data_IF_005890215383
#
_entry.id   IF_005890215383
#
_cell.length_a   1.000
_cell.length_b   1.000
_cell.length_c   1.000
_cell.angle_alpha   90.00
_cell.angle_beta   90.00
_cell.angle_gamma   90.00
#
_symmetry.space_group_name_H-M   'P 1'
#
loop_
_entity.id
_entity.type
_entity.pdbx_description
1 polymer ?
#
# COMPACT_ATOMS: atom_id res chain seq x y z
N UNK A 1 -20.33 -19.41 -7.90
CA UNK A 1 -20.67 -18.72 -6.66
C UNK A 1 -19.70 -17.25 -7.47
N UNK A 2 -20.65 -16.17 -7.17
CA UNK A 2 -20.12 -14.94 -7.86
C UNK A 2 -19.48 -14.28 -6.24
N UNK A 3 -17.77 -14.45 -6.39
CA UNK A 3 -17.03 -14.33 -5.38
C UNK A 3 -17.23 -12.37 -5.25
N UNK A 4 -17.64 -11.94 -3.67
CA UNK A 4 -17.78 -10.43 -3.61
C UNK A 4 -16.59 -9.38 -4.36
N UNK A 5 -17.00 -8.44 -5.03
CA UNK A 5 -16.20 -7.55 -5.70
C UNK A 5 -14.81 -6.96 -4.95
N UNK A 6 -14.63 -7.34 -3.53
CA UNK A 6 -13.78 -6.13 -2.36
C UNK A 6 -13.66 -7.47 -1.25
N UNK A 7 -12.80 -8.56 -1.15
CA UNK A 7 -12.37 -9.01 -0.41
C UNK A 7 -10.67 -8.98 -0.92
N UNK A 8 -9.96 -8.38 0.57
CA UNK A 8 -8.67 -8.37 -0.04
C UNK A 8 -8.15 -9.85 -0.35
N UNK A 9 -6.61 -9.95 -0.24
CA UNK A 9 -5.40 -10.76 -0.66
C UNK A 9 -6.44 -12.13 -1.43
N UNK A 10 -7.04 -11.76 -2.05
CA UNK A 10 -7.88 -12.49 -3.48
C UNK A 10 -7.18 -11.57 -4.90
N UNK A 11 -6.48 -12.57 -5.88
CA UNK A 11 -6.24 -11.90 -7.22
C UNK A 11 -6.84 -12.68 -8.36
N UNK A 12 -7.78 -11.83 -9.13
CA UNK A 12 -8.66 -12.26 -10.33
C UNK A 12 -7.98 -13.38 -10.91
N UNK A 13 -6.41 -13.15 -11.52
CA UNK A 13 -5.34 -13.75 -12.02
C UNK A 13 -4.64 -14.37 -10.78
N UNK A 14 -4.77 -15.76 -10.88
CA UNK A 14 -3.72 -16.43 -9.85
C UNK A 14 -2.46 -16.90 -9.69
N UNK A 15 -1.28 -16.41 -9.03
CA UNK A 15 -0.31 -16.30 -9.36
C UNK A 15 0.78 -17.77 -9.21
N UNK A 16 1.19 -18.51 -10.33
CA UNK A 16 1.84 -19.48 -9.95
C UNK A 16 3.52 -19.53 -9.47
N UNK A 17 3.07 -19.80 -8.54
CA UNK A 17 4.44 -19.64 -7.87
C UNK A 17 5.68 -21.35 -8.07
N UNK A 18 6.64 -21.03 -8.71
CA UNK A 18 7.34 -22.40 -9.15
C UNK A 18 8.05 -22.23 -8.30
N UNK A 19 8.50 -23.40 -7.71
CA UNK A 19 10.28 -23.53 -6.94
C UNK A 19 11.05 -23.84 -7.79
N UNK A 20 12.52 -23.27 -7.32
CA UNK A 20 13.77 -23.70 -7.60
C UNK A 20 14.37 -23.22 -8.81
N UNK A 21 14.17 -21.51 -8.97
CA UNK A 21 15.00 -20.74 -9.59
C UNK A 21 15.35 -19.57 -8.53
N UNK A 22 17.04 -19.33 -8.91
CA UNK A 22 17.74 -18.27 -8.40
C UNK A 22 17.26 -17.12 -9.59
N UNK A 23 17.00 -15.47 -8.60
CA UNK A 23 16.97 -14.55 -9.34
C UNK A 23 15.29 -14.22 -9.77
N UNK A 24 14.78 -14.69 -9.00
CA UNK A 24 12.97 -14.47 -8.94
C UNK A 24 12.60 -15.57 -10.18
N UNK A 25 10.86 -15.04 -10.50
CA UNK A 25 10.76 -15.72 -11.54
C UNK A 25 9.67 -14.68 -11.95
N UNK A 26 9.43 -14.24 -13.13
CA UNK A 26 8.82 -13.48 -13.98
C UNK A 26 6.86 -13.74 -13.45
N UNK A 27 6.43 -12.71 -12.99
CA UNK A 27 4.99 -12.93 -12.17
C UNK A 27 4.13 -13.34 -13.35
N UNK A 28 2.92 -13.70 -13.36
CA UNK A 28 1.60 -13.64 -14.38
C UNK A 28 1.15 -12.12 -14.47
N UNK A 29 0.92 -11.53 -15.48
CA UNK A 29 0.76 -10.39 -15.63
C UNK A 29 -0.59 -10.28 -14.75
N UNK A 30 -0.71 -9.09 -13.81
CA UNK A 30 -1.94 -8.48 -13.07
C UNK A 30 -2.05 -9.82 -11.97
N UNK A 31 -1.01 -10.75 -11.23
CA UNK A 31 -1.34 -11.83 -10.81
C UNK A 31 -1.25 -11.10 -9.04
N UNK A 32 -0.54 -10.11 -8.82
CA UNK A 32 -0.17 -9.53 -7.81
C UNK A 32 -0.98 -7.93 -7.35
N UNK A 33 -2.52 -8.11 -7.48
CA UNK A 33 -3.01 -6.45 -7.97
C UNK A 33 -3.17 -5.79 -7.07
N UNK A 34 -2.25 -5.45 -5.45
CA UNK A 34 -2.30 -5.09 -4.89
C UNK A 34 -0.30 -4.42 -4.75
N UNK A 35 0.18 -4.84 -5.41
CA UNK A 35 1.68 -4.18 -5.85
C UNK A 35 1.40 -2.35 -6.38
N UNK A 36 2.06 -1.87 -5.41
CA UNK A 36 1.92 -0.52 -5.59
C UNK A 36 3.39 -0.61 -6.16
N UNK A 37 4.44 0.50 -7.70
CA UNK A 37 5.29 1.14 -8.03
C UNK A 37 5.48 2.35 -7.46
N UNK A 38 6.27 2.84 -6.13
CA UNK A 38 6.52 4.08 -6.03
C UNK A 38 7.65 4.46 -7.00
N UNK A 39 7.31 5.43 -7.44
CA UNK A 39 8.10 5.81 -8.57
C UNK A 39 9.00 7.39 -8.07
N UNK A 40 9.48 7.88 -8.81
CA UNK A 40 10.09 9.36 -8.76
C UNK A 40 9.57 10.27 -10.03
N UNK A 41 8.77 10.87 -9.57
CA UNK A 41 8.20 11.17 -11.51
C UNK A 41 8.97 12.04 -12.36
N UNK A 42 10.10 12.75 -11.51
CA UNK A 42 11.21 13.14 -12.72
C UNK A 42 11.92 11.93 -13.73
N UNK A 43 11.62 10.78 -13.52
CA UNK A 43 12.53 9.98 -14.32
C UNK A 43 11.50 8.96 -14.37
N UNK A 44 9.99 8.75 -13.86
CA UNK A 44 9.22 7.39 -13.74
C UNK A 44 10.27 5.99 -13.90
N UNK A 45 11.19 6.45 -12.73
CA UNK A 45 11.63 4.82 -12.37
C UNK A 45 11.01 4.40 -11.44
N UNK A 46 11.03 3.31 -10.82
CA UNK A 46 10.49 2.73 -9.58
C UNK A 46 11.74 3.01 -8.43
N UNK A 47 12.22 3.32 -7.33
CA UNK A 47 12.71 3.16 -6.50
C UNK A 47 12.26 2.55 -5.11
N UNK A 48 10.75 2.55 -4.70
CA UNK A 48 10.04 1.58 -3.41
C UNK A 48 8.88 0.76 -4.16
N UNK A 49 8.82 -0.13 -3.36
CA UNK A 49 7.59 -1.18 -3.74
C UNK A 49 6.63 -0.43 -2.64
N UNK A 50 5.25 -1.08 -2.98
CA UNK A 50 4.05 -0.77 -1.52
C UNK A 50 3.08 -1.91 -2.09
N UNK A 51 2.16 -1.72 -0.96
CA UNK A 51 0.81 -2.57 -1.52
C UNK A 51 -0.10 -2.16 -1.04
N UNK A 52 -1.65 -1.91 -1.62
CA UNK A 52 -2.48 -1.86 -1.69
C UNK A 52 -3.07 -2.22 -0.19
N UNK A 53 -3.67 -1.65 0.77
CA UNK A 53 -4.51 -2.00 1.83
C UNK A 53 -5.73 -1.67 2.02
N UNK A 54 -6.36 -0.62 1.17
CA UNK A 54 -7.39 -0.04 1.32
C UNK A 54 -7.61 0.22 -0.34
N UNK A 55 -8.72 1.05 -0.77
CA UNK A 55 -9.46 2.00 -2.06
C UNK A 55 -7.99 2.94 -2.02
N UNK A 56 -7.71 3.35 -1.22
CA UNK A 56 -7.01 4.80 -0.66
C UNK A 56 -5.52 4.51 -0.37
N UNK A 57 -5.51 3.61 0.27
CA UNK A 57 -3.89 3.33 0.92
C UNK A 57 -3.05 2.56 0.67
N UNK A 58 -1.68 2.67 0.83
CA UNK A 58 -0.72 2.40 0.47
C UNK A 58 -0.10 1.86 1.69
N UNK A 59 0.35 0.50 2.18
CA UNK A 59 1.47 0.39 3.13
C UNK A 59 2.44 0.15 2.57
N UNK A 60 3.50 0.95 3.12
CA UNK A 60 5.21 0.94 2.29
C UNK A 60 6.14 0.97 3.38
N UNK A 61 7.33 1.13 2.94
CA UNK A 61 8.82 1.61 4.36
C UNK A 61 8.94 3.30 4.36
N UNK A 62 8.87 3.79 5.73
CA UNK A 62 9.32 5.00 6.20
C UNK A 62 10.67 5.50 5.60
N UNK A 63 11.29 4.73 5.27
CA UNK A 63 12.87 4.92 4.69
C UNK A 63 12.55 5.42 3.30
N UNK A 64 11.48 5.16 2.65
CA UNK A 64 11.43 5.55 1.32
C UNK A 64 10.97 7.64 0.83
N UNK A 65 10.79 7.77 1.84
CA UNK A 65 10.12 9.39 2.32
C UNK A 65 10.96 9.87 3.42
N UNK A 66 11.63 9.22 4.16
CA UNK A 66 12.32 10.04 5.33
C UNK A 66 13.11 11.37 5.03
N UNK A 67 14.18 11.33 3.96
CA UNK A 67 14.71 12.44 3.41
C UNK A 67 13.82 13.51 3.05
N UNK A 68 12.97 13.71 2.63
CA UNK A 68 11.69 14.73 2.45
C UNK A 68 10.98 14.69 3.16
N UNK A 69 10.34 13.99 4.08
CA UNK A 69 9.69 14.49 5.00
C UNK A 69 10.48 15.37 6.57
N UNK A 70 11.33 14.90 6.74
CA UNK A 70 12.64 15.21 7.53
C UNK A 70 12.93 16.84 7.33
N UNK A 71 12.84 16.80 5.97
CA UNK A 71 13.07 18.70 5.27
C UNK A 71 12.32 19.34 5.99
N UNK A 72 10.85 18.74 5.63
CA UNK A 72 9.63 19.57 5.72
C UNK A 72 8.88 19.66 6.88
N UNK A 73 9.52 19.32 7.60
CA UNK A 73 8.85 18.82 9.15
C UNK A 73 7.62 17.79 9.31
N UNK A 74 7.31 17.12 8.27
CA UNK A 74 6.24 15.55 8.31
C UNK A 74 5.09 16.53 7.21
N UNK A 75 5.23 17.87 6.80
CA UNK A 75 4.06 18.34 5.93
C UNK A 75 4.15 18.03 4.65
N UNK A 76 2.86 17.63 3.71
CA UNK A 76 2.59 17.20 2.79
C UNK A 76 2.63 18.89 1.98
N UNK A 77 4.02 19.30 0.97
CA UNK A 77 4.15 20.04 0.26
C UNK A 77 3.65 20.10 -0.78
N UNK A 78 4.03 21.02 -1.82
CA UNK A 78 3.76 20.88 -3.54
C UNK A 78 4.53 19.79 -4.07
N UNK A 79 5.86 20.49 -3.44
CA UNK A 79 7.16 19.40 -4.04
C UNK A 79 7.49 18.46 -3.63
N UNK A 80 6.76 17.82 -2.20
CA UNK A 80 6.74 16.39 -2.21
C UNK A 80 5.70 15.72 -3.43
N UNK A 81 4.46 16.66 -3.12
CA UNK A 81 3.27 15.75 -4.33
C UNK A 81 3.92 15.35 -5.61
N UNK A 82 4.55 16.46 -5.96
CA UNK A 82 4.90 16.30 -7.61
C UNK A 82 6.27 15.56 -7.46
N UNK A 83 6.93 14.63 -6.34
CA UNK A 83 8.25 14.32 -6.73
C UNK A 83 7.97 12.68 -6.89
N UNK A 84 6.37 12.11 -6.33
CA UNK A 84 6.32 10.69 -6.16
C UNK A 84 4.88 10.48 -6.79
N UNK A 85 5.38 9.32 -7.87
CA UNK A 85 4.11 8.72 -8.68
C UNK A 85 3.71 7.50 -7.79
N UNK A 86 2.37 7.05 -7.87
CA UNK A 86 1.92 5.47 -7.18
C UNK A 86 1.51 4.64 -8.35
N UNK A 87 2.09 3.83 -9.00
CA UNK A 87 1.83 3.32 -10.44
C UNK A 87 1.35 1.74 -9.62
N UNK A 88 0.02 1.63 -9.88
CA UNK A 88 -1.04 0.40 -9.03
C UNK A 88 -1.27 -0.75 -10.57
N UNK A 89 -1.24 -1.80 -10.29
CA UNK A 89 -1.96 -2.79 -11.69
C UNK A 89 -0.84 -3.08 -12.81
N UNK A 90 0.14 -2.31 -12.58
CA UNK A 90 1.55 -2.43 -13.58
C UNK A 90 2.06 -3.89 -13.25
N UNK A 91 2.46 -4.34 -15.03
CA UNK A 91 3.68 -5.68 -14.67
C UNK A 91 5.10 -5.10 -15.45
N UNK A 92 4.93 -4.23 -15.82
CA UNK A 92 6.54 -3.73 -16.19
C UNK A 92 6.86 -1.92 -15.84
N UNK A 93 7.86 -2.43 -15.23
CA UNK A 93 8.61 -1.49 -15.02
C UNK A 93 8.42 -0.21 -15.39
N UNK A 94 8.70 -0.08 -16.87
CA UNK A 94 8.72 1.27 -18.01
C UNK A 94 6.78 0.84 -18.51
N UNK A 95 6.73 2.19 -19.09
CA UNK A 95 5.81 2.18 -19.88
C UNK A 95 6.35 1.94 -21.38
N UNK A 96 6.16 0.57 -21.87
CA UNK A 96 5.69 -0.17 -22.95
C UNK A 96 4.00 0.23 -24.06
N UNK A 97 4.20 0.33 -25.21
CA UNK A 97 2.99 1.13 -25.67
C UNK A 97 2.27 -0.26 -25.93
N UNK A 98 1.89 -1.01 -24.64
CA UNK A 98 1.12 -2.55 -24.70
C UNK A 98 -0.24 -2.20 -24.10
N UNK A 99 -1.22 -3.07 -24.63
CA UNK A 99 -2.20 -3.06 -24.34
C UNK A 99 -2.51 -3.72 -22.49
N UNK A 100 -1.42 -4.46 -22.12
CA UNK A 100 -1.29 -4.98 -20.71
C UNK A 100 -0.54 -4.05 -19.68
N UNK A 101 -0.54 -2.14 -20.31
CA UNK A 101 -0.06 -1.09 -19.02
C UNK A 101 -1.47 -0.40 -18.80
N UNK A 102 -2.52 -1.23 -18.44
CA UNK A 102 -3.54 -0.58 -17.61
C UNK A 102 -2.85 -0.65 -16.20
N UNK A 103 -2.50 0.69 -16.00
CA UNK A 103 -2.08 0.86 -14.19
C UNK A 103 -2.62 2.21 -13.88
N UNK A 104 -2.89 2.11 -13.07
CA UNK A 104 -3.55 3.53 -12.35
C UNK A 104 -2.36 4.28 -11.72
N UNK A 105 -2.45 5.70 -11.83
CA UNK A 105 -1.41 6.51 -11.70
C UNK A 105 -1.97 7.66 -10.82
N UNK A 106 -1.50 7.56 -9.83
CA UNK A 106 -1.71 8.41 -8.61
C UNK A 106 -0.78 9.41 -7.59
N UNK A 107 -1.16 10.29 -7.09
CA UNK A 107 -0.69 11.13 -6.19
C UNK A 107 -0.93 10.50 -5.45
N UNK A 108 0.17 11.31 -3.74
CA UNK A 108 -0.71 11.52 -2.62
C UNK A 108 -1.03 12.41 -2.10
N UNK A 109 -2.07 12.36 -1.73
CA UNK A 109 -2.74 13.22 -0.32
C UNK A 109 -2.21 13.44 0.81
N UNK A 110 -1.62 12.79 1.13
CA UNK A 110 -0.60 12.35 2.61
C UNK A 110 0.34 11.10 2.40
N UNK A 111 1.71 11.37 3.05
CA UNK A 111 2.39 10.68 3.60
C UNK A 111 2.41 10.20 5.32
N UNK A 112 2.55 9.23 5.83
CA UNK A 112 2.57 9.12 7.38
C UNK A 112 3.37 8.39 7.88
N UNK A 113 4.50 8.43 8.19
CA UNK A 113 5.30 7.42 8.73
C UNK A 113 5.23 7.30 9.72
N UNK A 114 5.61 6.10 10.66
CA UNK A 114 5.58 6.17 11.94
C UNK A 114 6.33 7.26 13.10
N UNK A 115 5.72 7.83 13.50
CA UNK A 115 6.44 8.84 14.24
C UNK A 115 7.49 8.28 15.27
N UNK A 116 7.99 7.10 14.91
CA UNK A 116 9.12 6.68 16.55
C UNK A 116 9.88 5.56 15.02
N UNK A 117 9.85 5.77 13.65
CA UNK A 117 10.56 5.35 13.00
C UNK A 117 12.46 5.98 13.13
N UNK A 118 13.51 4.97 13.33
CA UNK A 118 14.52 5.30 13.65
C UNK A 118 15.22 4.85 12.64
N UNK A 119 16.17 6.01 12.11
CA UNK A 119 17.18 5.90 11.02
C UNK A 119 18.05 4.95 11.30
N UNK A 120 18.48 4.63 11.94
CA UNK A 120 19.92 3.82 12.63
C UNK A 120 19.44 2.67 12.46
N UNK A 121 18.79 2.30 13.26
CA UNK A 121 17.95 0.86 13.23
C UNK A 121 17.40 0.18 12.38
N UNK A 122 16.76 1.10 11.29
CA UNK A 122 15.78 1.14 10.74
C UNK A 122 14.27 0.52 11.65
N UNK A 123 13.71 0.32 13.21
CA UNK A 123 12.96 -0.12 13.66
C UNK A 123 12.36 0.89 13.78
N UNK A 124 10.33 0.48 13.57
CA UNK A 124 9.39 1.31 13.00
C UNK A 124 9.34 1.92 11.65
N UNK A 125 10.00 1.13 10.54
CA UNK A 125 9.96 1.20 9.50
C UNK A 125 8.82 1.19 8.70
N UNK A 126 7.55 1.61 8.83
CA UNK A 126 6.75 1.71 7.93
C UNK A 126 5.62 3.07 8.09
N UNK A 127 5.31 3.15 6.59
CA UNK A 127 4.25 4.64 6.08
C UNK A 127 3.46 4.16 5.90
N UNK A 128 2.39 4.89 6.09
CA UNK A 128 1.10 5.11 5.07
C UNK A 128 0.83 6.46 4.05
N UNK A 129 0.46 5.55 2.56
CA UNK A 129 0.41 6.64 1.52
C UNK A 129 -1.33 7.06 1.83
N UNK A 130 -1.76 8.03 1.72
CA UNK A 130 -3.22 8.65 1.30
C UNK A 130 -3.01 8.68 -0.36
N UNK A 131 -3.51 7.99 -1.15
CA UNK A 131 -3.79 8.26 -2.51
C UNK A 131 -4.49 9.41 -2.65
N UNK A 132 -4.25 10.23 -3.61
CA UNK A 132 -4.88 11.37 -4.07
C UNK A 132 -6.77 11.16 -4.58
N UNK A 133 -6.71 10.01 -4.37
CA UNK A 133 -8.08 9.63 -4.90
C UNK A 133 -8.42 7.97 -4.58
N UNK A 134 -9.75 7.85 -4.59
CA UNK A 134 -10.15 5.91 -4.11
C UNK A 134 -10.33 5.66 -5.66
N UNK A 135 -9.56 4.21 -5.45
CA UNK A 135 -9.58 3.15 -6.86
C UNK A 135 -10.81 2.96 -6.74
N UNK A 136 -11.20 2.75 -8.03
CA UNK A 136 -12.11 1.62 -9.01
C UNK A 136 -11.85 0.49 -8.76
N UNK A 137 -12.55 -0.43 -7.96
CA UNK A 137 -12.66 -1.91 -7.82
C UNK A 137 -13.19 -3.10 -8.98
N UNK A 138 -13.46 -2.29 -10.03
CA UNK A 138 -13.86 -2.93 -10.67
C UNK A 138 -13.23 -3.63 -12.27
N UNK A 139 -11.85 -2.56 -11.34
CA UNK A 139 -10.48 -3.39 -12.52
C UNK A 139 -10.17 -4.57 -12.08
N UNK A 140 -10.26 -5.52 -12.78
CA UNK A 140 -9.68 -6.54 -12.01
C UNK A 140 -7.90 -7.02 -11.98
N UNK A 141 -6.93 -5.79 -12.90
CA UNK A 141 -5.60 -5.89 -12.19
C UNK A 141 -5.40 -5.15 -11.03
N UNK A 142 -6.20 -4.68 -10.28
CA UNK A 142 -6.30 -4.15 -9.05
C UNK A 142 -7.09 -4.72 -7.96
N UNK A 143 -6.52 -4.60 -6.65
CA UNK A 143 -6.98 -5.22 -5.33
C UNK A 143 -6.48 -4.87 -4.15
N UNK A 144 -6.76 -5.01 -3.06
CA UNK A 144 -5.92 -5.01 -1.84
C UNK A 144 -5.58 -6.34 -1.60
N UNK A 145 -4.49 -6.78 -0.85
CA UNK A 145 -3.53 -7.69 0.36
C UNK A 145 -4.59 -7.49 1.69
N UNK A 146 -5.05 -8.46 2.26
CA UNK A 146 -5.13 -8.56 3.75
C UNK A 146 -3.68 -8.30 4.51
N UNK A 147 -4.52 -6.91 5.69
CA UNK A 147 -3.52 -7.22 6.94
C UNK A 147 -3.56 -8.41 7.61
N UNK A 148 -2.83 -8.97 8.39
CA UNK A 148 -2.50 -10.03 9.38
C UNK A 148 -3.79 -9.75 10.45
N UNK A 149 -4.24 -11.17 11.16
CA UNK A 149 -5.33 -11.09 11.62
C UNK A 149 -5.50 -10.81 13.16
N UNK A 150 -6.16 -9.78 13.46
CA UNK A 150 -6.08 -9.19 14.88
C UNK A 150 -5.08 -10.33 15.83
N UNK A 151 -5.44 -11.48 15.70
CA UNK A 151 -5.24 -12.59 16.49
C UNK A 151 -3.54 -12.98 16.39
N UNK A 152 -2.87 -12.68 15.24
CA UNK A 152 -1.33 -12.64 15.12
C UNK A 152 -0.44 -11.82 15.15
N UNK A 153 -1.12 -10.81 16.33
CA UNK A 153 -0.52 -9.51 16.80
C UNK A 153 0.84 -10.16 18.49
N UNK A 154 0.07 -11.34 18.74
CA UNK A 154 -0.04 -11.74 20.02
C UNK A 154 0.39 -13.70 19.64
N UNK A 155 1.02 -14.16 18.80
CA UNK A 155 2.27 -14.89 18.96
C UNK A 155 3.49 -14.41 19.10
N UNK A 156 4.67 -14.95 20.08
CA UNK A 156 5.82 -14.93 19.32
C UNK A 156 5.94 -16.43 18.37
N UNK A 157 5.15 -16.69 17.53
CA UNK A 157 5.11 -17.19 16.52
C UNK A 157 4.71 -16.95 15.25
N UNK A 158 4.61 -15.55 14.85
CA UNK A 158 4.02 -14.98 13.42
C UNK A 158 5.34 -14.11 13.14
N UNK A 159 5.31 -14.23 11.67
CA UNK A 159 5.65 -15.11 11.02
C UNK A 159 5.96 -16.44 11.30
N UNK A 160 5.26 -17.23 10.81
CA UNK A 160 5.73 -19.12 11.33
C UNK A 160 7.24 -18.79 10.78
N UNK A 161 8.63 -19.70 11.55
CA UNK A 161 9.38 -20.30 11.29
C UNK A 161 9.14 -20.87 10.07
N UNK A 162 11.00 -20.61 9.24
CA UNK A 162 10.46 -21.04 7.75
C UNK A 162 9.07 -21.84 7.34
N UNK A 163 8.51 -20.61 7.20
CA UNK A 163 7.53 -20.24 6.22
C UNK A 163 7.68 -19.88 4.77
N UNK A 164 6.97 -20.60 3.39
CA UNK A 164 7.28 -20.35 2.20
C UNK A 164 6.76 -18.84 1.93
N UNK A 165 7.42 -17.57 2.77
CA UNK A 165 6.71 -16.26 1.55
C UNK A 165 7.05 -15.86 0.41
N UNK A 166 6.37 -15.22 0.12
CA UNK A 166 6.68 -14.51 -1.44
C UNK A 166 6.86 -13.10 -1.13
N UNK A 167 7.85 -12.63 -1.51
CA UNK A 167 8.33 -11.16 -2.11
C UNK A 167 8.05 -10.54 -3.70
N UNK A 168 7.49 -9.56 -4.07
CA UNK A 168 7.26 -9.28 -5.17
C UNK A 168 7.84 -8.22 -5.43
N UNK A 169 8.74 -7.45 -6.69
CA UNK A 169 8.86 -6.49 -7.20
C UNK A 169 9.53 -6.33 -8.40
N UNK A 170 10.52 -4.99 -8.90
CA UNK A 170 10.99 -5.23 -9.77
C UNK A 170 12.82 -4.70 -9.63
N UNK A 171 13.12 -4.91 -8.22
CA UNK A 171 14.17 -4.82 -7.97
C UNK A 171 15.39 -5.61 -8.58
N UNK A 172 17.00 -5.20 -8.32
CA UNK A 172 17.91 -5.74 -9.29
C UNK A 172 17.94 -7.10 -8.62
N UNK A 173 17.96 -7.79 -10.23
CA UNK A 173 18.04 -9.27 -10.18
C UNK A 173 19.39 -9.66 -9.79
N UNK A 174 20.47 -8.72 -9.70
CA UNK A 174 21.42 -9.03 -9.37
C UNK A 174 22.15 -8.43 -8.66
N UNK A 175 23.01 -8.53 -7.44
CA UNK A 175 23.57 -7.18 -6.38
C UNK A 175 24.89 -6.38 -6.99
N UNK A 176 25.51 -6.72 -8.15
CA UNK A 176 26.61 -5.79 -8.43
C UNK A 176 25.99 -4.90 -9.31
N UNK A 177 26.97 -4.06 -9.54
CA UNK A 177 26.95 -2.92 -9.93
C UNK A 177 26.08 -2.52 -11.82
N UNK A 178 26.61 -3.89 -12.29
CA UNK A 178 25.51 -3.95 -13.49
C UNK A 178 24.41 -4.70 -13.62
N UNK A 179 23.60 -4.90 -12.44
CA UNK A 179 22.33 -5.36 -11.80
C UNK A 179 21.49 -4.51 -12.29
N UNK A 180 20.50 -5.05 -13.27
CA UNK A 180 19.87 -3.86 -13.70
C UNK A 180 18.04 -4.32 -12.86
N UNK A 181 17.65 -3.11 -12.87
CA UNK A 181 15.93 -3.47 -12.03
C UNK A 181 15.06 -4.07 -13.25
N UNK A 182 14.66 -5.08 -13.03
CA UNK A 182 13.35 -5.62 -13.63
C UNK A 182 12.79 -4.88 -14.52
N UNK A 183 12.02 -5.51 -15.88
CA UNK A 183 11.47 -4.84 -16.50
C UNK A 183 10.06 -5.21 -16.07
N UNK A 184 10.04 -6.51 -15.53
CA UNK A 184 8.51 -7.15 -15.70
C UNK A 184 8.75 -7.37 -14.08
N UNK A 185 7.57 -7.45 -13.83
CA UNK A 185 7.20 -8.00 -11.63
C UNK A 185 7.71 -9.34 -11.84
N UNK A 186 8.56 -9.44 -10.94
CA UNK A 186 8.87 -10.74 -10.40
C UNK A 186 8.43 -10.97 -8.97
N UNK A 187 8.34 -12.56 -9.00
CA UNK A 187 8.69 -13.00 -7.76
C UNK A 187 9.22 -13.82 -7.08
N UNK A 188 9.42 -13.84 -5.84
CA UNK A 188 10.55 -15.07 -4.97
C UNK A 188 9.52 -15.53 -3.72
N UNK A 189 9.75 -17.18 -3.81
CA UNK A 189 9.87 -17.46 -2.39
C UNK A 189 11.06 -17.44 -1.82
N UNK A 190 10.87 -17.50 -0.25
CA UNK A 190 11.91 -16.84 0.21
C UNK A 190 11.55 -17.41 2.06
N UNK A 191 12.10 -18.20 2.55
CA UNK A 191 11.90 -19.20 4.15
C UNK A 191 11.92 -17.88 4.78
N UNK A 192 10.98 -17.47 5.45
CA UNK A 192 11.13 -17.08 7.09
C UNK A 192 12.14 -17.46 7.66
N UNK A 193 12.52 -16.59 8.49
CA UNK A 193 13.32 -17.17 9.69
C UNK A 193 12.88 -16.58 10.87
N UNK A 194 12.96 -17.19 12.08
CA UNK A 194 12.25 -16.99 13.54
C UNK A 194 12.92 -16.08 14.04
N UNK A 195 12.05 -14.74 13.96
CA UNK A 195 12.33 -13.53 14.72
C UNK A 195 12.92 -13.81 16.17
N UNK A 196 12.70 -14.71 16.49
CA UNK A 196 13.85 -14.99 17.95
C UNK A 196 15.14 -15.50 17.52
N UNK A 197 15.34 -15.62 16.34
CA UNK A 197 17.17 -15.91 15.78
C UNK A 197 18.24 -15.11 16.45
N UNK A 198 19.29 -15.37 16.81
CA UNK A 198 20.21 -14.31 17.38
C UNK A 198 20.44 -13.44 16.61
N UNK A 199 20.69 -12.38 17.14
CA UNK A 199 20.04 -10.82 16.31
C UNK A 199 21.67 -10.87 14.85
N UNK A 200 22.87 -11.33 15.41
CA UNK A 200 23.75 -11.33 13.97
C UNK A 200 23.54 -12.50 13.40
N UNK A 201 22.27 -13.63 13.22
CA UNK A 201 22.30 -13.99 12.35
C UNK A 201 21.24 -13.85 10.99
N UNK A 202 20.82 -12.58 11.49
CA UNK A 202 19.37 -11.40 11.12
C UNK A 202 20.30 -10.18 10.04
N UNK A 203 20.74 -9.74 11.66
CA UNK A 203 21.53 -8.28 10.89
C UNK A 203 22.92 -8.12 11.87
N UNK A 204 23.63 -7.43 10.88
CA UNK A 204 25.13 -6.81 12.00
C UNK A 204 24.31 -5.52 12.44
N UNK A 205 23.11 -4.91 12.68
CA UNK A 205 22.84 -3.80 13.25
C UNK A 205 22.17 -3.92 14.64
N UNK A 206 21.40 -3.34 15.17
CA UNK A 206 20.85 -3.18 16.46
C UNK A 206 19.24 -4.12 16.07
N UNK A 207 18.96 -5.08 16.34
CA UNK A 207 17.56 -5.89 15.89
C UNK A 207 16.82 -6.11 17.14
N UNK A 208 15.25 -5.77 16.49
CA UNK A 208 14.08 -5.88 17.53
C UNK A 208 13.52 -6.92 17.24
N UNK A 209 13.45 -8.35 17.93
CA UNK A 209 12.08 -9.09 17.04
C UNK A 209 11.28 -9.22 17.10
N UNK A 210 10.45 -8.33 17.95
CA UNK A 210 9.42 -8.06 17.80
C UNK A 210 8.61 -7.23 17.41
N UNK A 211 9.77 -6.25 16.41
CA UNK A 211 9.30 -5.73 15.24
C UNK A 211 10.05 -5.78 13.62
N UNK A 212 10.90 -6.42 13.62
CA UNK A 212 11.40 -7.19 12.72
C UNK A 212 11.94 -8.39 12.93
N UNK A 213 11.86 -8.75 11.32
CA UNK A 213 12.26 -10.63 11.22
C UNK A 213 12.90 -10.63 9.98
N UNK A 214 13.50 -11.77 9.75
CA UNK A 214 14.38 -12.28 8.82
C UNK A 214 14.08 -13.29 7.39
N UNK A 215 13.83 -12.91 6.28
CA UNK A 215 13.73 -14.13 5.02
C UNK A 215 14.75 -14.14 4.10
N UNK A 216 15.18 -15.51 3.92
CA UNK A 216 15.77 -15.55 3.17
C UNK A 216 17.33 -17.34 3.33
N UNK A 217 17.37 -17.63 1.98
CA UNK A 217 18.44 -19.16 2.21
C UNK A 217 19.61 -18.93 2.71
N UNK A 218 20.36 -19.50 3.69
CA UNK A 218 21.25 -19.52 4.55
C UNK A 218 21.97 -18.98 3.55
N UNK A 219 22.16 -20.30 1.89
CA UNK A 219 23.19 -20.42 1.33
C UNK A 219 23.07 -19.28 0.51
N UNK A 220 22.15 -18.60 0.40
CA UNK A 220 22.15 -17.15 -0.32
C UNK A 220 21.50 -17.52 -1.49
N UNK A 221 21.80 -16.53 -2.81
CA UNK A 221 21.27 -17.22 -4.27
C UNK A 221 19.48 -16.36 -4.79
N UNK A 222 18.77 -16.00 -3.23
CA UNK A 222 17.73 -15.87 -3.60
C UNK A 222 17.15 -14.62 -2.39
N UNK A 223 16.79 -13.13 -2.75
CA UNK A 223 16.36 -12.40 -1.90
C UNK A 223 15.83 -11.01 -2.58
N UNK A 224 14.82 -10.54 -2.09
CA UNK A 224 15.01 -8.64 -1.97
C UNK A 224 15.61 -8.01 -2.35
N UNK A 225 16.00 -7.08 -3.27
CA UNK A 225 16.84 -5.98 -3.73
C UNK A 225 16.75 -4.84 -3.77
N UNK A 226 17.46 -4.19 -3.93
CA UNK A 226 17.50 -2.75 -4.37
C UNK A 226 16.34 -2.77 -5.50
N UNK A 227 15.04 -1.62 -4.95
CA UNK A 227 13.84 -1.39 -5.97
C UNK A 227 12.79 -2.34 -5.23
N UNK A 228 12.93 -3.20 -4.68
CA UNK A 228 12.29 -3.87 -3.53
C UNK A 228 11.61 -3.14 -2.57
N UNK A 229 12.62 -2.12 -1.89
CA UNK A 229 12.12 -1.52 -0.89
C UNK A 229 10.51 -1.23 -0.64
N UNK A 230 10.31 -1.61 0.45
CA UNK A 230 8.91 -0.89 1.36
C UNK A 230 7.93 -2.25 0.15
N UNK A 231 8.02 -2.80 -0.41
CA UNK A 231 7.53 -3.96 -1.04
C UNK A 231 7.27 -5.01 0.05
N UNK A 232 5.89 -5.85 -0.24
CA UNK A 232 5.24 -6.65 0.50
C UNK A 232 6.12 -8.21 0.24
N UNK A 233 6.23 -8.92 2.10
CA UNK A 233 6.71 -10.75 1.83
C UNK A 233 4.90 -11.05 2.43
N UNK A 234 4.81 -11.59 2.24
CA UNK A 234 3.38 -12.48 1.71
C UNK A 234 3.55 -13.79 2.45
N UNK A 235 2.45 -14.34 3.28
CA UNK A 235 1.87 -15.44 3.00
C UNK A 235 0.47 -15.75 2.86
N UNK A 236 0.02 -17.18 2.09
CA UNK A 236 -1.10 -17.10 1.94
C UNK A 236 -1.85 -18.21 3.19
N UNK A 237 -2.75 -17.78 3.49
CA UNK A 237 -3.96 -18.77 4.53
C UNK A 237 -5.14 -18.86 4.09
N UNK A 238 -5.13 -20.48 3.52
CA UNK A 238 -7.12 -20.49 2.47
C UNK A 238 -7.24 -20.04 1.43
N UNK A 239 -6.15 -19.53 0.56
CA UNK A 239 -6.26 -19.27 -0.57
C UNK A 239 -6.35 -17.41 -0.84
N UNK A 240 -6.02 -17.26 0.86
CA UNK A 240 -6.16 -15.36 0.96
C UNK A 240 -5.11 -15.18 1.43
N UNK A 241 -4.39 -14.15 0.28
CA UNK A 241 -3.05 -13.78 0.91
C UNK A 241 -3.47 -12.31 1.93
N UNK A 242 -2.30 -12.23 2.78
CA UNK A 242 -1.42 -11.41 3.76
C UNK A 242 -0.48 -11.14 3.69
N UNK A 243 -0.50 -10.12 3.48
CA UNK A 243 1.18 -9.22 4.07
C UNK A 243 1.54 -9.51 5.48
N UNK A 244 2.35 -10.07 5.60
CA UNK A 244 3.32 -10.36 6.80
C UNK A 244 4.67 -9.31 6.88
N UNK A 245 4.96 -8.76 6.28
CA UNK A 245 6.37 -8.11 5.97
C UNK A 245 6.43 -6.98 5.11
N UNK A 246 7.19 -5.92 5.03
CA UNK A 246 7.69 -4.64 4.50
C UNK A 246 9.17 -4.94 4.39
N UNK A 247 9.40 -5.16 2.64
CA UNK A 247 11.08 -5.20 2.67
C UNK A 247 11.67 -3.73 3.46
N UNK A 248 12.51 -3.56 4.35
CA UNK A 248 13.47 -2.98 5.08
C UNK A 248 14.27 -2.03 4.60
N UNK A 249 15.54 -3.47 4.80
CA UNK A 249 16.56 -3.19 4.48
C UNK A 249 17.53 -4.67 4.66
N UNK A 250 18.88 -5.05 4.11
CA UNK A 250 19.94 -6.24 4.48
C UNK A 250 21.07 -5.96 4.00
N UNK A 251 22.12 -6.16 4.49
CA UNK A 251 23.49 -6.31 3.70
C UNK A 251 24.18 -7.00 2.13
N UNK A 252 23.48 -6.21 1.07
CA UNK A 252 23.59 -6.73 -0.16
C UNK A 252 22.20 -7.30 -0.47
N UNK A 253 22.53 -8.30 -1.31
CA UNK A 253 21.10 -9.24 -2.03
C UNK A 253 21.48 -10.36 -2.21
N UNK A 254 20.66 -11.31 -1.57
CA UNK A 254 21.13 -13.47 -1.75
C UNK A 254 22.59 -13.50 -1.47
N UNK A 255 23.07 -12.83 -0.37
CA UNK A 255 24.64 -13.46 0.43
C UNK A 255 24.61 -14.33 1.24
N UNK A 256 25.18 -15.26 1.34
CA UNK A 256 24.99 -16.11 1.92
C UNK A 256 25.12 -15.49 3.30
N UNK A 257 24.39 -16.26 4.44
CA UNK A 257 24.16 -15.94 5.86
C UNK A 257 23.78 -14.37 5.97
N UNK A 258 23.12 -14.20 4.97
CA UNK A 258 22.64 -12.32 5.35
C UNK A 258 21.08 -11.98 4.74
N UNK A 259 20.38 -12.73 5.29
CA UNK A 259 19.29 -12.45 4.87
C UNK A 259 18.67 -11.15 4.92
N UNK A 260 17.67 -10.63 3.89
CA UNK A 260 16.71 -9.49 3.82
C UNK A 260 15.70 -9.51 5.46
N UNK A 261 15.89 -7.77 5.84
CA UNK A 261 15.43 -7.80 6.86
C UNK A 261 13.85 -7.27 6.62
N UNK A 262 13.05 -7.46 7.51
CA UNK A 262 11.47 -7.13 7.32
C UNK A 262 10.98 -6.44 8.35
N UNK A 263 9.94 -5.28 8.26
CA UNK A 263 8.91 -4.92 9.32
C UNK A 263 7.74 -5.62 9.71
N UNK A 264 7.59 -6.34 10.75
CA UNK A 264 6.67 -6.86 10.83
C UNK A 264 5.35 -6.45 11.20
N UNK A 265 4.73 -6.53 10.32
CA UNK A 265 3.41 -5.92 10.35
C UNK A 265 2.78 -6.07 10.98
N UNK A 266 2.31 -7.35 11.60
CA UNK A 266 1.48 -7.64 12.53
C UNK A 266 1.08 -7.49 13.96
N UNK A 267 2.63 -6.46 14.44
CA UNK A 267 2.61 -5.43 15.23
C UNK A 267 2.13 -4.08 15.52
N UNK A 268 2.01 -3.67 13.83
CA UNK A 268 1.35 -2.42 13.81
C UNK A 268 0.35 -2.29 13.26
N UNK A 269 -0.73 -3.27 13.62
CA UNK A 269 -2.15 -3.50 12.91
C UNK A 269 -2.62 -1.93 13.81
N UNK A 270 -2.48 -2.11 14.76
CA UNK A 270 -3.44 -0.41 15.92
C UNK A 270 -3.06 0.59 14.85
N UNK A 271 -1.95 0.86 15.19
CA UNK A 271 -0.84 2.09 14.49
C UNK A 271 -1.67 2.55 13.16
N UNK A 272 -1.97 1.32 12.26
CA UNK A 272 -2.62 1.68 10.88
C UNK A 272 -3.96 1.43 10.72
N UNK A 273 -4.72 0.94 11.71
CA UNK A 273 -6.14 1.41 11.65
C UNK A 273 -6.29 2.62 12.35
N UNK A 274 -5.65 3.00 13.67
CA UNK A 274 -5.88 4.49 14.17
C UNK A 274 -5.37 5.50 12.91
N UNK A 275 -4.25 5.50 12.47
CA UNK A 275 -3.98 6.21 11.44
C UNK A 275 -4.90 7.03 10.03
N UNK A 276 -5.46 5.35 9.54
CA UNK A 276 -6.55 5.48 9.01
C UNK A 276 -7.33 6.23 8.93
N UNK A 277 -7.99 5.72 10.61
CA UNK A 277 -9.44 6.47 11.49
C UNK A 277 -9.11 8.31 11.68
N UNK A 278 -7.77 8.49 12.07
CA UNK A 278 -7.99 9.82 12.05
C UNK A 278 -7.94 10.40 11.32
N UNK A 279 -6.91 9.92 9.81
CA UNK A 279 -6.62 10.88 9.13
C UNK A 279 -7.68 11.36 7.83
N UNK A 280 -8.98 9.99 7.87
CA UNK A 280 -10.34 10.04 7.90
C UNK A 280 -11.17 11.49 8.39
N UNK A 281 -11.13 11.62 10.05
CA UNK A 281 -11.81 12.03 10.74
C UNK A 281 -11.37 13.54 10.11
N UNK A 282 -10.22 13.92 10.39
CA UNK A 282 -9.35 15.12 10.44
C UNK A 282 -9.83 15.84 8.96
N UNK A 283 -9.79 14.73 7.57
CA UNK A 283 -10.28 15.58 6.54
C UNK A 283 -12.15 15.83 6.51
N UNK A 284 -12.64 15.12 6.90
CA UNK A 284 -13.75 15.37 7.21
C UNK A 284 -14.33 16.79 7.86
N UNK A 285 -13.18 16.89 9.20
CA UNK A 285 -13.45 17.94 10.13
C UNK A 285 -12.95 19.16 9.38
N UNK A 286 -12.29 19.17 8.14
CA UNK A 286 -11.57 20.21 7.66
C UNK A 286 -12.60 20.26 6.75
N UNK A 287 -13.73 19.60 5.95
CA UNK A 287 -14.56 19.63 4.99
C UNK A 287 -15.60 20.85 5.55
N UNK A 288 -15.86 19.94 6.49
CA UNK A 288 -17.09 20.59 7.46
C UNK A 288 -16.95 21.93 7.87
N UNK A 289 -15.47 22.37 8.15
CA UNK A 289 -14.92 24.09 8.55
C UNK A 289 -14.29 24.22 7.11
N UNK A 290 -14.55 23.56 6.19
CA UNK A 290 -14.42 24.76 4.94
C UNK A 290 -15.24 26.68 5.32
N UNK A 291 -15.27 27.11 5.06
CA UNK A 291 -16.26 28.56 4.44
C UNK A 291 -16.83 28.23 3.43
N UNK A 292 -17.85 27.87 3.70
CA UNK A 292 -18.95 28.37 2.50
C UNK A 292 -18.79 29.57 1.83
N UNK A 293 -17.84 29.31 1.26
CA UNK A 293 -17.82 31.10 -0.02
C UNK A 293 -18.76 30.39 -1.15
N UNK A 294 -19.80 29.70 -1.22
CA UNK A 294 -20.64 30.31 -1.85
C UNK A 294 -21.42 31.68 -1.68
N UNK A 295 -20.94 32.42 -1.70
CA UNK A 295 -21.65 33.74 -2.53
C UNK A 295 -22.56 33.80 -3.05
N UNK A 296 -23.84 32.65 -3.02
CA UNK A 296 -25.01 32.55 -3.58
C UNK A 296 -25.84 33.51 -3.88
N UNK A 297 -25.17 34.91 -4.32
CA UNK A 297 -25.87 36.13 -4.45
C UNK A 297 -24.58 37.34 -5.17
N UNK A 298 -24.70 36.75 -6.13
CA UNK A 298 -24.09 37.60 -6.96
C UNK A 298 -23.68 36.50 -8.54
N UNK A 299 -24.32 37.36 -9.94
CA UNK A 299 -24.14 36.54 -11.00
C UNK A 299 -24.64 35.59 -11.31
N UNK A 300 -26.55 35.61 -11.47
CA UNK A 300 -27.26 34.97 -12.51
C UNK A 300 -27.63 36.19 -13.16
N UNK A 301 -26.71 36.81 -14.57
CA UNK A 301 -27.57 36.94 -15.78
C UNK A 301 -28.49 36.30 -16.24
N UNK A 302 -29.51 36.46 -15.95
CA UNK A 302 -30.90 35.89 -17.02
C UNK A 302 -30.75 36.50 -18.39
N UNK A 303 -30.24 35.65 -19.47
CA UNK A 303 -30.45 36.26 -20.55
C UNK A 303 -31.68 35.49 -21.10
N UNK A 304 -32.64 36.71 -21.27
CA UNK A 304 -33.93 35.96 -21.77
C UNK A 304 -33.42 36.31 -23.61
N UNK A 305 -34.04 35.24 -24.09
CA UNK A 305 -34.36 34.76 -25.46
C UNK A 305 -35.58 34.51 -25.68
N UNK A 306 -36.41 35.64 -26.43
CA UNK A 306 -37.61 34.58 -26.77
C UNK A 306 -37.47 34.57 -27.92
N UNK A 307 -37.78 33.37 -28.23
CA UNK A 307 -38.76 32.00 -29.52
C UNK A 307 -39.22 30.70 -28.84
N UNK A 308 -40.17 30.33 -29.01
CA UNK A 308 -40.74 29.60 -29.40
C UNK A 308 -40.20 27.85 -29.16
N UNK A 309 -41.43 27.29 -28.01
CA UNK A 309 -42.07 25.80 -28.49
C UNK A 309 -40.88 24.62 -27.27
N UNK A 310 -41.74 24.36 -26.28
CA UNK A 310 -42.04 23.71 -25.69
C UNK A 310 -40.76 21.97 -25.48
N UNK A 311 -40.79 21.36 -24.33
CA UNK A 311 -40.46 20.17 -23.63
C UNK A 311 -38.98 20.10 -23.62
N UNK A 312 -37.88 20.54 -22.37
CA UNK A 312 -36.73 19.66 -21.98
C UNK A 312 -37.24 19.46 -20.70
N UNK A 313 -36.72 17.64 -20.57
CA UNK A 313 -37.01 16.96 -19.37
C UNK A 313 -35.74 17.40 -18.12
N UNK A 314 -35.78 17.59 -17.01
CA UNK A 314 -34.61 17.72 -16.05
C UNK A 314 -34.99 16.37 -15.63
N UNK A 315 -33.40 15.78 -15.63
CA UNK A 315 -33.28 14.91 -14.17
C UNK A 315 -32.56 15.67 -13.40
N UNK A 316 -32.85 15.62 -12.23
CA UNK A 316 -32.58 15.78 -10.97
C UNK A 316 -31.89 14.87 -10.09
N UNK A 317 -30.69 14.52 -9.71
CA UNK A 317 -30.21 13.66 -9.42
C UNK A 317 -30.23 14.16 -7.53
N UNK A 318 -30.99 13.22 -6.62
CA UNK A 318 -31.51 13.87 -5.50
C UNK A 318 -29.77 12.57 -4.52
N UNK A 319 -29.14 13.87 -3.75
CA UNK A 319 -28.57 14.13 -3.17
C UNK A 319 -29.13 13.51 -1.75
N UNK A 320 -29.48 12.63 -1.31
CA UNK A 320 -29.40 12.88 0.44
C UNK A 320 -28.65 12.25 1.26
N UNK A 321 -27.78 12.98 1.80
CA UNK A 321 -27.48 13.48 3.69
C UNK A 321 -28.48 12.89 4.63
N UNK A 322 -28.25 11.82 5.53
CA UNK A 322 -29.20 10.87 6.48
C UNK A 322 -28.09 10.95 7.14
N UNK A 323 -27.65 12.13 8.29
CA UNK A 323 -27.04 12.23 9.87
C UNK A 323 -28.37 12.04 10.43
N UNK A 324 -28.75 11.07 11.43
CA UNK A 324 -29.29 10.85 12.23
C UNK A 324 -29.02 11.01 13.72
N UNK A 325 -28.88 11.58 14.27
CA UNK A 325 -28.95 12.80 15.48
C UNK A 325 -30.02 11.50 16.35
N UNK A 326 -30.32 10.46 16.78
CA UNK A 326 -30.89 10.31 18.12
C UNK A 326 -30.91 10.35 19.16
N UNK A 327 -31.53 11.94 19.16
CA UNK A 327 -31.80 11.78 20.94
C UNK A 327 -33.22 12.26 21.19
N UNK A 328 -33.77 11.68 22.38
CA UNK A 328 -35.53 11.91 23.42
C UNK A 328 -36.23 12.56 22.49
N UNK A 329 -37.45 11.18 22.63
CA UNK A 329 -37.91 11.68 24.18
C UNK A 329 -39.12 11.09 24.15
N UNK A 330 -39.52 10.12 25.32
CA UNK A 330 -40.70 10.00 25.89
C UNK A 330 -41.85 11.05 25.85
N UNK A 331 -43.58 10.33 25.19
CA UNK A 331 -44.41 10.20 25.61
C UNK A 331 -45.62 9.24 25.05
N UNK A 332 -45.77 9.30 26.51
CA UNK A 332 -47.44 8.54 26.54
C UNK A 332 -48.38 8.90 25.87
N UNK A 333 -49.54 8.22 25.24
CA UNK A 333 -50.79 8.50 25.19
C UNK A 333 -51.92 7.24 24.92
N UNK A 334 -52.96 6.82 25.69
CA UNK A 334 -53.82 6.11 25.48
C UNK A 334 -54.71 6.41 24.11
N UNK A 335 -55.69 5.21 23.67
CA UNK A 335 -57.09 5.34 22.91
C UNK A 335 -56.84 4.78 21.64
N UNK A 336 -57.29 3.86 20.96
CA UNK A 336 -58.96 3.13 21.15
C UNK A 336 -58.65 1.67 21.95
#
# INVERSE_FOLDING_TARGET
MVRSPIQCGCAFYQPVIRARIVGGIESIPHSWPWIVSIRLASTNSPFCGGSLITDRYVLTAAHCFYDDLKKFGDKMTAAIRSKYLFVIGAHYSTEKNTYLNSHLRLTANSIIMHPQYNTNTKINDIALVELSQSIDLMDKSVGFICLPMPTLRYPKAFPPDRADAVAIGWGRVREDSFGRASNVLLQVELPVQSPYIRPSDCADQIYDPEKQFCAGFTQGGRDTCQGDSGGPLMLTYNQTWQIIGITSYGEGCARAHKPGVYTRVSVYRDWINYTISKNTLDYDIELLNMPNNLDMNNDLEIWWDTDVDNHAKYYLAPMTNLISFCFFLLFFTKYK
#
